data_IF_713215084459
#
_entry.id   IF_713215084459
#
_cell.length_a   1.000
_cell.length_b   1.000
_cell.length_c   1.000
_cell.angle_alpha   90.00
_cell.angle_beta   90.00
_cell.angle_gamma   90.00
#
_symmetry.space_group_name_H-M   'P 1'
#
loop_
_entity.id
_entity.type
_entity.pdbx_description
1 polymer ?
#
# COMPACT_ATOMS: atom_id res chain seq x y z
N UNK A 1 -3.51 6.12 36.20
CA UNK A 1 -3.27 4.58 35.33
C UNK A 1 -3.86 3.54 35.27
N UNK A 2 -4.47 3.14 36.25
CA UNK A 2 -6.16 2.52 36.26
C UNK A 2 -6.84 2.84 35.06
N UNK A 3 -7.57 4.14 34.69
CA UNK A 3 -8.12 4.11 33.26
C UNK A 3 -7.46 4.10 31.88
N UNK A 4 -6.41 4.21 32.21
CA UNK A 4 -4.87 3.89 30.81
C UNK A 4 -4.93 2.87 30.58
N UNK A 5 -4.81 1.94 31.66
CA UNK A 5 -4.94 0.51 31.20
C UNK A 5 -5.82 0.06 30.73
N UNK A 6 -7.26 0.21 31.17
CA UNK A 6 -8.39 -0.09 31.12
C UNK A 6 -8.67 0.09 29.21
N UNK A 7 -8.67 1.38 28.91
CA UNK A 7 -8.05 1.96 27.54
C UNK A 7 -7.29 1.27 26.40
N UNK A 8 -6.06 0.50 27.48
CA UNK A 8 -4.94 -0.28 26.23
C UNK A 8 -5.86 -1.98 26.41
N UNK A 9 -6.58 -2.39 27.32
CA UNK A 9 -7.28 -3.36 27.01
C UNK A 9 -8.04 -3.20 26.06
N UNK A 10 -9.20 -2.42 26.42
CA UNK A 10 -10.26 -2.60 25.22
C UNK A 10 -9.45 -2.03 23.69
N UNK A 11 -8.57 -1.63 23.29
CA UNK A 11 -7.66 -1.45 22.54
C UNK A 11 -7.73 -2.90 21.78
N UNK A 12 -6.59 -3.59 22.82
CA UNK A 12 -6.13 -4.68 22.51
C UNK A 12 -6.76 -6.13 22.83
N UNK A 13 -7.95 -6.23 23.32
CA UNK A 13 -9.31 -6.97 22.97
C UNK A 13 -10.02 -7.00 21.50
N UNK A 14 -10.46 -5.43 21.16
CA UNK A 14 -11.25 -4.97 19.71
C UNK A 14 -10.24 -5.50 18.36
N UNK A 15 -8.79 -5.44 18.97
CA UNK A 15 -7.70 -5.70 17.99
C UNK A 15 -7.74 -7.46 17.99
N UNK A 16 -8.12 -7.84 18.75
CA UNK A 16 -8.03 -9.49 18.87
C UNK A 16 -9.24 -10.14 18.15
N UNK A 17 -10.65 -9.42 18.59
CA UNK A 17 -11.71 -9.78 18.28
C UNK A 17 -12.13 -10.30 16.66
N UNK A 18 -11.46 -8.87 16.30
CA UNK A 18 -11.68 -8.31 14.48
C UNK A 18 -10.82 -9.05 13.72
N UNK A 19 -9.43 -9.89 13.94
CA UNK A 19 -8.12 -9.98 13.65
C UNK A 19 -8.05 -11.42 13.76
N UNK A 20 -8.26 -12.02 14.79
CA UNK A 20 -8.71 -13.75 14.93
C UNK A 20 -8.78 -14.49 13.90
N UNK A 21 -9.91 -13.99 13.39
CA UNK A 21 -10.39 -14.90 12.32
C UNK A 21 -9.01 -14.96 11.34
N UNK A 22 -8.15 -14.47 11.27
CA UNK A 22 -7.03 -14.40 10.14
C UNK A 22 -5.81 -15.50 10.52
N UNK A 23 -6.20 -15.64 11.83
CA UNK A 23 -5.79 -16.82 12.00
C UNK A 23 -5.58 -18.18 11.45
N UNK A 24 -7.18 -18.32 11.16
CA UNK A 24 -7.80 -19.64 10.16
C UNK A 24 -7.21 -19.17 8.39
N UNK A 25 -6.73 -18.26 8.04
CA UNK A 25 -6.34 -17.47 6.53
C UNK A 25 -4.91 -18.51 6.25
N UNK A 26 -5.27 -18.67 4.97
CA UNK A 26 -3.77 -19.42 4.00
C UNK A 26 -2.62 -17.92 4.15
N UNK A 27 -1.84 -18.60 3.39
CA UNK A 27 -1.01 -17.04 2.93
C UNK A 27 -1.44 -16.71 1.43
N UNK A 28 -1.07 -15.18 1.78
CA UNK A 28 -1.60 -14.44 0.86
C UNK A 28 -0.29 -13.85 0.31
N UNK A 29 0.00 -13.84 -0.79
CA UNK A 29 1.64 -12.93 -0.86
C UNK A 29 1.55 -12.68 -2.32
N UNK A 30 1.68 -11.39 -3.42
CA UNK A 30 2.37 -11.11 -4.26
C UNK A 30 3.44 -11.33 -4.85
N UNK A 31 3.99 -11.61 -3.90
CA UNK A 31 5.67 -12.35 -4.29
C UNK A 31 5.70 -13.86 -4.31
N UNK A 32 5.74 -14.34 -5.08
CA UNK A 32 5.54 -15.83 -5.30
C UNK A 32 7.28 -16.37 -5.47
N UNK A 33 8.70 -15.31 -5.28
CA UNK A 33 9.62 -15.49 -5.15
C UNK A 33 9.63 -15.61 -3.77
N UNK A 34 9.12 -15.11 -2.65
CA UNK A 34 8.92 -15.30 -1.10
C UNK A 34 9.22 -16.79 -0.84
N UNK A 35 8.64 -17.93 -1.59
CA UNK A 35 8.63 -18.87 -1.44
C UNK A 35 9.51 -19.88 -1.37
N UNK A 36 9.89 -19.57 -2.45
CA UNK A 36 11.75 -19.99 -2.81
C UNK A 36 12.36 -19.49 -1.54
N UNK A 37 12.63 -18.90 -1.06
CA UNK A 37 13.78 -18.67 -0.18
C UNK A 37 14.32 -19.45 0.93
N UNK A 38 15.68 -20.11 0.60
CA UNK A 38 15.86 -20.96 1.55
C UNK A 38 16.03 -20.72 2.91
N UNK A 39 15.67 -21.75 4.01
CA UNK A 39 16.23 -21.58 5.59
C UNK A 39 17.67 -21.18 5.53
N UNK A 40 17.54 -20.17 6.81
CA UNK A 40 18.66 -19.83 7.09
C UNK A 40 18.98 -20.46 7.96
N UNK A 41 20.55 -20.90 8.51
CA UNK A 41 21.19 -21.69 9.30
C UNK A 41 21.10 -20.84 10.92
N UNK A 42 21.53 -19.39 10.66
CA UNK A 42 21.19 -19.11 12.13
C UNK A 42 19.49 -18.30 12.44
N UNK A 43 19.09 -19.22 13.70
CA UNK A 43 18.30 -18.82 14.19
C UNK A 43 17.48 -17.52 14.19
N UNK A 44 18.62 -16.72 14.99
CA UNK A 44 17.96 -15.02 15.09
C UNK A 44 17.99 -14.52 13.56
N UNK A 45 19.16 -14.90 12.57
CA UNK A 45 18.43 -13.98 11.34
C UNK A 45 17.24 -14.65 10.63
N UNK A 46 16.80 -15.86 10.73
CA UNK A 46 15.20 -16.24 10.06
C UNK A 46 14.53 -15.65 11.08
N UNK A 47 14.40 -15.61 12.67
CA UNK A 47 13.19 -15.03 13.19
C UNK A 47 13.15 -13.31 12.74
N UNK A 48 14.65 -12.59 12.73
CA UNK A 48 14.18 -11.55 11.89
C UNK A 48 13.79 -11.37 10.24
N UNK A 49 14.27 -12.14 9.57
CA UNK A 49 13.64 -12.23 8.73
C UNK A 49 11.88 -12.69 8.52
N UNK A 50 11.62 -13.33 9.58
CA UNK A 50 10.20 -13.92 9.68
C UNK A 50 9.50 -12.64 10.32
N UNK A 51 10.03 -11.67 11.05
CA UNK A 51 9.23 -10.80 11.30
C UNK A 51 9.07 -9.37 10.65
N UNK A 52 10.18 -9.23 9.50
CA UNK A 52 9.93 -8.62 8.97
C UNK A 52 9.42 -8.93 7.41
N UNK A 53 8.85 -10.22 7.53
CA UNK A 53 8.13 -10.83 6.03
C UNK A 53 8.95 -10.91 5.46
N UNK A 54 10.12 -11.01 5.23
CA UNK A 54 11.31 -11.45 4.16
C UNK A 54 11.29 -13.30 4.23
N UNK A 55 11.08 -14.00 5.20
CA UNK A 55 10.87 -15.41 5.56
C UNK A 55 9.74 -15.81 6.00
N UNK A 56 9.30 -17.26 5.69
CA UNK A 56 7.14 -17.49 6.07
C UNK A 56 7.91 -18.17 7.53
N UNK A 57 7.08 -18.14 8.21
CA UNK A 57 6.95 -19.10 9.32
C UNK A 57 5.50 -20.14 8.95
N UNK A 58 4.97 -20.71 9.93
CA UNK A 58 3.57 -20.92 9.75
C UNK A 58 2.10 -19.52 8.97
N UNK A 59 1.34 -20.15 8.23
CA UNK A 59 0.42 -18.62 8.24
C UNK A 59 -0.55 -18.69 9.59
N UNK A 60 -0.63 -19.50 9.96
CA UNK A 60 -1.03 -18.76 11.84
C UNK A 60 -0.04 -18.15 12.62
N UNK A 61 1.11 -18.11 12.39
CA UNK A 61 2.21 -17.17 13.10
C UNK A 61 2.35 -16.25 12.13
N UNK A 62 2.63 -16.32 11.37
CA UNK A 62 2.72 -14.90 10.33
C UNK A 62 1.38 -14.01 10.30
N UNK A 63 0.26 -14.61 10.35
CA UNK A 63 -0.84 -14.01 11.03
C UNK A 63 -1.17 -13.47 12.29
N UNK A 64 -0.90 -13.90 13.30
CA UNK A 64 -0.75 -13.75 14.69
C UNK A 64 0.02 -12.64 14.86
N UNK A 65 1.73 -12.58 14.37
CA UNK A 65 2.62 -11.46 14.45
C UNK A 65 2.31 -10.25 13.79
N UNK A 66 1.46 -9.98 12.27
CA UNK A 66 1.03 -8.90 11.59
C UNK A 66 -0.20 -8.30 12.63
N UNK A 67 -0.90 -9.23 13.29
CA UNK A 67 -2.17 -8.84 14.30
C UNK A 67 -1.72 -7.87 15.89
N UNK A 68 -0.46 -8.85 15.78
CA UNK A 68 0.00 -8.21 17.40
C UNK A 68 1.10 -6.89 17.11
N UNK A 69 1.57 -6.53 15.87
CA UNK A 69 2.64 -5.63 15.44
C UNK A 69 0.95 -4.51 15.38
N UNK A 70 -0.14 -5.05 14.62
CA UNK A 70 -1.04 -4.39 14.10
C UNK A 70 -1.57 -3.64 15.29
N UNK A 71 -1.38 -4.35 16.63
CA UNK A 71 -2.23 -3.93 17.71
C UNK A 71 -1.59 -3.27 18.84
N UNK A 72 -0.11 -3.29 18.70
CA UNK A 72 0.53 -2.30 19.41
C UNK A 72 1.08 -0.99 18.27
N UNK A 73 0.73 -1.00 17.25
CA UNK A 73 0.86 0.20 16.62
C UNK A 73 -0.60 1.49 17.39
N UNK A 74 -1.65 0.65 17.32
CA UNK A 74 -3.01 1.27 18.26
C UNK A 74 -2.64 1.63 19.72
N UNK A 75 -2.29 0.83 20.20
CA UNK A 75 -1.59 1.45 21.62
C UNK A 75 -0.60 2.62 21.64
N UNK A 76 0.04 1.94 20.75
CA UNK A 76 0.88 3.13 20.43
C UNK A 76 0.60 4.52 20.01
N UNK A 77 -0.28 4.50 18.84
CA UNK A 77 -1.41 5.72 18.61
C UNK A 77 -2.09 6.37 19.91
N UNK A 78 -2.91 5.45 21.26
CA UNK A 78 -3.01 5.95 22.23
C UNK A 78 -2.08 7.00 23.17
N UNK A 79 -0.78 6.22 23.35
CA UNK A 79 0.18 6.60 24.14
C UNK A 79 0.79 7.89 23.59
N UNK A 80 1.13 7.69 22.47
CA UNK A 80 2.27 8.41 21.99
C UNK A 80 1.28 10.07 21.55
N UNK A 81 0.18 9.70 21.15
CA UNK A 81 -0.33 11.42 20.96
C UNK A 81 -1.23 11.33 22.20
N UNK A 82 -0.98 11.38 23.36
CA UNK A 82 -0.98 12.03 24.74
C UNK A 82 -2.00 10.85 25.89
N UNK A 83 -1.94 10.23 25.65
CA UNK A 83 -2.91 9.29 26.43
C UNK A 83 -4.44 10.06 27.37
N UNK A 84 -5.35 10.56 26.14
CA UNK A 84 -6.43 11.18 26.48
C UNK A 84 -7.60 10.53 25.44
N UNK A 85 -9.03 10.90 25.80
CA UNK A 85 -9.86 10.45 25.20
C UNK A 85 -10.01 10.94 23.61
N UNK A 86 -9.36 11.72 23.11
CA UNK A 86 -8.94 11.74 21.31
C UNK A 86 -8.06 11.08 21.16
N UNK A 87 -6.97 11.02 21.99
CA UNK A 87 -6.13 9.46 21.31
C UNK A 87 -6.50 8.26 21.61
N UNK A 88 -7.57 7.85 22.22
CA UNK A 88 -7.99 6.65 22.16
C UNK A 88 -9.44 6.55 21.25
N UNK A 89 -10.12 7.03 21.19
CA UNK A 89 -10.53 7.56 19.75
C UNK A 89 -10.32 7.44 18.51
N UNK A 90 -8.67 7.96 18.21
CA UNK A 90 -7.86 7.66 16.98
C UNK A 90 -7.41 6.47 17.00
N UNK A 91 -6.98 5.97 18.19
CA UNK A 91 -6.64 4.82 18.08
C UNK A 91 -7.50 3.29 17.72
N UNK A 92 -9.11 3.89 18.18
CA UNK A 92 -10.26 3.16 18.01
C UNK A 92 -10.18 3.50 15.95
N UNK A 93 -10.58 4.25 15.98
CA UNK A 93 -10.17 4.52 14.49
C UNK A 93 -9.71 3.76 13.57
N UNK A 94 -8.08 3.93 14.17
CA UNK A 94 -7.17 3.17 12.88
C UNK A 94 -7.18 1.94 13.04
N UNK A 95 -7.38 1.29 14.18
CA UNK A 95 -7.54 -0.25 14.62
C UNK A 95 -8.88 -0.33 13.38
N UNK A 96 -10.25 0.23 13.24
CA UNK A 96 -10.63 -0.42 12.10
C UNK A 96 -10.68 -0.39 11.02
N UNK A 97 -9.81 0.73 10.61
CA UNK A 97 -10.16 1.53 9.15
C UNK A 97 -9.56 0.51 8.38
N UNK A 98 -10.47 -0.31 7.05
CA UNK A 98 -10.41 -0.84 5.99
C UNK A 98 -8.67 -0.62 5.59
N UNK A 99 -8.84 1.01 5.25
CA UNK A 99 -7.27 1.06 4.49
C UNK A 99 -5.79 0.34 5.34
N UNK A 100 -6.21 0.17 6.27
CA UNK A 100 -4.65 -0.66 7.29
C UNK A 100 -4.71 -1.86 7.28
N UNK A 101 -5.45 -2.90 6.67
CA UNK A 101 -5.70 -4.16 6.18
C UNK A 101 -4.79 -5.10 5.68
N UNK A 102 -3.78 -3.94 5.11
CA UNK A 102 -2.86 -4.28 4.01
C UNK A 102 -1.62 -4.21 4.76
N UNK A 103 -1.30 -3.22 6.22
CA UNK A 103 -0.29 -3.56 6.99
C UNK A 103 -1.06 -4.77 8.41
N UNK A 104 -2.12 -4.99 8.65
CA UNK A 104 -2.78 -5.95 9.26
C UNK A 104 -2.81 -7.12 9.04
N UNK A 105 -3.23 -7.76 7.45
CA UNK A 105 -3.25 -8.82 7.61
C UNK A 105 -2.41 -9.56 6.61
N UNK A 106 -1.62 -8.66 5.30
CA UNK A 106 -1.17 -8.91 4.40
C UNK A 106 0.01 -8.76 4.85
N UNK A 107 1.22 -10.24 4.81
CA UNK A 107 2.39 -10.29 5.29
C UNK A 107 3.40 -9.72 4.68
N UNK A 108 3.33 -9.48 3.05
CA UNK A 108 4.09 -8.78 2.71
C UNK A 108 3.77 -6.80 3.18
N UNK A 109 3.02 -6.68 4.14
CA UNK A 109 2.60 -5.35 3.84
C UNK A 109 3.45 -4.91 5.53
N UNK A 110 4.27 -5.95 6.09
CA UNK A 110 4.77 -5.99 7.84
C UNK A 110 5.66 -4.71 7.68
N UNK A 111 6.33 -4.25 6.66
CA UNK A 111 7.33 -3.47 6.61
C UNK A 111 6.48 -2.00 6.63
N UNK A 112 5.54 -2.00 6.05
CA UNK A 112 4.47 -0.62 6.70
C UNK A 112 4.38 -0.18 8.12
N UNK A 113 3.71 -1.52 8.56
CA UNK A 113 3.33 -1.47 9.98
C UNK A 113 4.41 -1.85 11.08
N UNK A 114 5.84 -2.43 10.66
CA UNK A 114 6.82 -1.70 11.44
C UNK A 114 7.38 -0.74 11.83
N UNK A 115 7.45 -0.32 10.49
CA UNK A 115 7.30 1.87 10.29
C UNK A 115 6.55 2.63 11.20
N UNK A 116 5.33 2.52 10.92
CA UNK A 116 4.69 2.98 11.83
C UNK A 116 4.77 2.03 13.28
N UNK A 117 5.14 1.50 14.02
CA UNK A 117 5.14 0.51 15.16
C UNK A 117 6.25 1.78 15.84
N UNK A 118 7.21 1.61 15.15
CA UNK A 118 8.77 2.48 15.24
C UNK A 118 8.51 4.09 15.60
N UNK A 119 7.83 4.37 14.71
CA UNK A 119 7.35 5.85 14.79
C UNK A 119 6.41 6.63 16.09
N UNK A 120 5.25 5.58 16.18
CA UNK A 120 4.59 5.93 17.39
C UNK A 120 4.89 5.37 18.62
N UNK A 121 5.50 4.57 18.66
CA UNK A 121 6.61 4.28 20.12
C UNK A 121 7.72 5.15 20.43
N UNK A 122 8.45 5.99 19.23
CA UNK A 122 9.32 7.18 19.47
C UNK A 122 8.74 7.68 20.15
N UNK A 123 7.28 8.16 19.73
CA UNK A 123 6.70 9.78 19.91
C UNK A 123 6.07 9.11 21.69
N UNK A 124 5.71 7.95 21.84
CA UNK A 124 5.30 7.18 23.48
C UNK A 124 6.53 7.07 24.27
N UNK A 125 7.71 6.58 23.90
CA UNK A 125 9.27 6.57 24.90
C UNK A 125 10.20 7.61 24.07
N UNK A 126 9.87 8.33 24.20
CA UNK A 126 11.44 9.47 23.34
C UNK A 126 12.58 8.95 23.64
N UNK A 127 12.78 8.74 24.80
CA UNK A 127 14.27 7.90 25.58
C UNK A 127 14.88 6.93 24.84
N UNK A 128 14.20 6.21 24.29
CA UNK A 128 14.20 4.49 22.64
C UNK A 128 13.88 5.44 21.85
N UNK A 129 13.95 6.83 21.38
CA UNK A 129 13.80 6.99 20.01
C UNK A 129 14.97 6.55 18.76
N UNK A 130 16.25 6.41 19.71
CA UNK A 130 17.47 6.44 18.35
C UNK A 130 17.53 5.08 18.25
N UNK A 131 16.79 3.91 18.87
CA UNK A 131 16.18 2.66 18.53
C UNK A 131 15.53 2.02 17.54
N UNK A 132 14.11 3.08 18.12
CA UNK A 132 12.82 2.86 17.47
C UNK A 132 12.87 3.12 16.24
N UNK A 133 13.57 4.26 16.10
CA UNK A 133 13.75 5.00 14.69
C UNK A 133 14.66 4.70 13.96
N UNK A 134 15.81 3.99 14.63
CA UNK A 134 17.05 3.12 13.76
C UNK A 134 15.88 1.66 12.85
N UNK A 135 15.22 1.32 13.72
CA UNK A 135 13.67 0.27 13.12
C UNK A 135 13.21 0.84 11.86
N UNK A 136 12.18 1.84 12.59
CA UNK A 136 11.18 2.61 11.88
C UNK A 136 11.81 3.00 10.02
N UNK A 137 13.08 3.32 10.32
CA UNK A 137 13.46 3.56 8.92
C UNK A 137 14.10 3.34 7.92
N UNK A 138 14.53 1.46 8.43
CA UNK A 138 15.37 0.24 7.91
C UNK A 138 14.58 0.04 6.58
N UNK A 139 12.94 0.38 6.64
CA UNK A 139 12.17 0.43 5.25
C UNK A 139 11.97 1.63 4.89
N UNK A 140 11.79 1.71 3.60
CA UNK A 140 11.34 2.94 2.35
C UNK A 140 10.29 3.67 3.18
N UNK A 141 9.18 3.01 3.66
CA UNK A 141 8.37 3.84 4.19
C UNK A 141 8.33 4.52 5.32
N UNK A 142 9.46 4.32 6.43
CA UNK A 142 9.68 5.21 7.46
C UNK A 142 10.95 6.28 7.02
N UNK A 143 11.56 5.79 6.03
CA UNK A 143 12.60 6.65 6.07
C UNK A 143 12.61 7.90 5.69
N UNK A 144 11.67 8.48 5.14
CA UNK A 144 11.62 10.38 5.37
C UNK A 144 10.53 10.40 6.78
N UNK A 145 9.68 9.70 6.95
CA UNK A 145 9.03 10.06 8.31
C UNK A 145 9.01 10.76 9.65
N UNK A 146 10.51 10.26 9.77
CA UNK A 146 10.91 11.28 11.12
C UNK A 146 10.51 12.53 10.57
N UNK A 147 10.60 13.28 9.93
CA UNK A 147 10.34 14.74 9.79
C UNK A 147 9.35 15.11 9.93
N UNK A 148 8.31 14.11 10.27
CA UNK A 148 6.80 14.73 10.84
C UNK A 148 6.94 14.62 12.61
N UNK A 149 8.26 14.33 12.90
CA UNK A 149 8.40 15.01 14.50
C UNK A 149 8.87 16.64 14.42
N UNK A 150 9.57 17.68 13.42
CA UNK A 150 9.20 19.03 14.02
C UNK A 150 7.99 19.11 14.42
N UNK A 151 8.34 20.34 15.07
CA UNK A 151 7.17 20.10 16.32
C UNK A 151 6.75 19.00 17.31
N UNK A 152 6.88 18.09 17.48
CA UNK A 152 7.05 17.53 18.60
C UNK A 152 7.48 17.84 19.73
N UNK A 153 6.98 17.51 20.99
CA UNK A 153 7.88 18.45 22.28
C UNK A 153 8.85 17.58 22.76
N UNK A 154 9.18 16.75 22.21
CA UNK A 154 10.34 15.87 21.82
C UNK A 154 11.98 15.70 21.17
N UNK A 155 12.49 17.55 21.27
CA UNK A 155 13.35 17.29 20.33
C UNK A 155 14.57 16.41 19.88
N UNK A 156 15.00 15.11 21.20
CA UNK A 156 15.72 13.79 20.74
C UNK A 156 14.97 13.45 19.59
N UNK A 157 13.90 13.27 19.67
CA UNK A 157 13.17 12.40 18.07
C UNK A 157 13.62 13.37 17.05
N UNK A 158 14.68 14.36 16.60
CA UNK A 158 15.14 14.95 15.51
C UNK A 158 16.70 14.85 16.33
N UNK A 159 17.37 14.89 17.13
CA UNK A 159 18.52 15.07 17.24
C UNK A 159 19.55 13.60 16.71
N UNK A 160 19.33 12.47 16.49
CA UNK A 160 19.86 11.55 16.27
C UNK A 160 19.38 11.48 15.14
N UNK A 161 18.21 11.79 13.98
CA UNK A 161 17.86 11.89 13.06
C UNK A 161 18.81 11.61 11.71
N UNK A 162 19.89 12.84 11.40
CA UNK A 162 21.19 12.88 11.19
C UNK A 162 22.02 11.45 10.70
N UNK A 163 22.48 11.02 11.71
CA UNK A 163 23.33 9.56 12.33
C UNK A 163 22.34 8.59 11.85
N UNK A 164 21.47 8.27 11.89
CA UNK A 164 20.35 7.34 11.59
C UNK A 164 20.43 7.30 9.93
N UNK A 165 19.85 8.22 9.79
CA UNK A 165 20.08 8.58 7.95
C UNK A 165 21.14 8.14 7.31
N UNK A 166 22.31 8.92 8.33
CA UNK A 166 23.70 8.42 7.36
C UNK A 166 24.09 6.81 8.03
N UNK A 167 23.69 6.16 8.48
CA UNK A 167 23.47 4.62 8.55
C UNK A 167 22.29 4.10 7.92
N UNK A 168 21.15 4.36 7.70
CA UNK A 168 20.24 3.68 6.65
C UNK A 168 20.33 4.27 5.55
N UNK A 169 21.47 5.06 4.88
CA UNK A 169 21.38 5.47 3.60
C UNK A 169 22.12 4.47 2.29
N UNK A 170 22.69 3.84 2.90
CA UNK A 170 23.02 2.81 1.63
C UNK A 170 22.27 1.74 1.43
N UNK A 171 21.07 1.23 3.06
CA UNK A 171 20.13 0.57 2.16
C UNK A 171 19.20 1.23 1.69
N UNK A 172 19.00 2.73 1.87
CA UNK A 172 17.66 3.37 1.17
C UNK A 172 18.47 3.62 -0.23
N UNK A 173 19.35 3.91 -0.61
CA UNK A 173 19.64 4.23 -1.68
C UNK A 173 19.75 2.49 -2.37
N UNK A 174 20.33 1.58 -1.97
CA UNK A 174 20.43 0.26 -2.87
C UNK A 174 18.97 -0.01 -3.16
N UNK A 175 17.84 -0.03 -2.31
CA UNK A 175 16.65 -0.20 -2.81
C UNK A 175 15.66 0.89 -3.40
N UNK A 176 15.94 2.09 -3.13
CA UNK A 176 15.14 3.06 -4.21
C UNK A 176 15.72 2.89 -5.93
N UNK A 177 17.17 2.94 -5.63
CA UNK A 177 17.80 2.60 -6.52
C UNK A 177 17.74 1.36 -7.52
N UNK A 178 17.92 0.19 -7.09
CA UNK A 178 17.21 -0.59 -7.77
C UNK A 178 15.53 -0.34 -8.08
N UNK A 179 15.16 -0.02 -7.18
CA UNK A 179 13.56 -0.35 -7.97
C UNK A 179 13.30 0.97 -8.65
N UNK A 180 13.99 2.08 -8.44
CA UNK A 180 14.05 2.88 -9.54
C UNK A 180 14.84 2.39 -11.19
N UNK A 181 16.02 1.79 -11.09
CA UNK A 181 16.71 0.86 -12.11
C UNK A 181 15.34 -0.08 -13.07
N UNK A 182 14.94 -0.76 -12.35
CA UNK A 182 13.60 -2.19 -12.58
C UNK A 182 12.98 -1.39 -13.07
N UNK A 183 12.24 -0.39 -12.65
CA UNK A 183 11.00 0.18 -12.90
C UNK A 183 11.09 0.28 -14.94
N UNK A 184 10.22 -0.16 -15.11
CA UNK A 184 10.37 -0.57 -17.01
C UNK A 184 9.95 0.87 -17.71
N UNK A 185 8.78 1.59 -17.34
CA UNK A 185 8.72 2.87 -17.79
C UNK A 185 9.37 4.15 -17.56
N UNK A 186 9.76 4.70 -18.63
CA UNK A 186 9.58 5.72 -18.74
C UNK A 186 9.74 7.10 -17.74
N UNK A 187 8.41 7.47 -17.88
CA UNK A 187 7.37 8.02 -17.08
C UNK A 187 7.54 7.94 -15.66
N UNK A 188 7.89 7.01 -14.82
CA UNK A 188 8.02 6.76 -13.53
C UNK A 188 9.15 7.23 -13.29
N UNK A 189 9.83 7.36 -13.39
CA UNK A 189 11.48 7.33 -13.17
C UNK A 189 11.59 8.80 -13.05
N UNK A 190 10.94 9.62 -14.43
CA UNK A 190 11.90 10.88 -14.54
C UNK A 190 10.27 11.99 -13.63
N UNK A 191 10.87 13.06 -13.17
CA UNK A 191 10.62 14.43 -12.37
C UNK A 191 9.96 15.02 -13.10
N UNK A 192 8.75 15.50 -13.50
CA UNK A 192 8.93 16.82 -14.39
C UNK A 192 7.44 17.72 -13.64
N UNK A 193 7.11 18.67 -13.41
CA UNK A 193 6.32 19.74 -12.99
C UNK A 193 4.86 19.53 -13.19
N UNK A 194 4.39 18.59 -14.89
CA UNK A 194 2.94 18.19 -14.64
C UNK A 194 2.58 17.01 -13.72
N UNK A 195 3.31 16.64 -13.17
CA UNK A 195 3.19 15.17 -11.88
C UNK A 195 2.71 15.99 -11.00
N UNK A 196 2.69 17.50 -10.69
CA UNK A 196 2.20 17.88 -9.40
C UNK A 196 0.65 17.30 -9.72
N UNK A 197 0.14 17.39 -10.63
CA UNK A 197 -1.49 16.71 -10.92
C UNK A 197 -1.87 15.45 -10.49
N UNK A 198 -0.45 14.61 -10.80
CA UNK A 198 -0.69 13.22 -9.91
C UNK A 198 -0.21 13.14 -8.35
N UNK A 199 0.74 13.99 -7.79
CA UNK A 199 0.58 14.20 -6.69
C UNK A 199 -0.48 14.83 -6.23
N UNK A 200 -1.11 16.00 -6.36
CA UNK A 200 -2.46 16.57 -5.82
C UNK A 200 -3.77 15.78 -5.60
N UNK A 201 -3.69 14.57 -6.92
CA UNK A 201 -4.51 13.91 -7.10
C UNK A 201 -4.72 12.50 -6.32
N UNK A 202 -3.32 12.24 -6.36
CA UNK A 202 -3.14 10.99 -5.07
C UNK A 202 -3.24 10.75 -3.71
N UNK A 203 -2.99 12.40 -2.90
CA UNK A 203 -3.27 12.76 -2.30
C UNK A 203 -4.59 13.35 -1.74
N UNK A 204 -5.59 13.49 -2.33
CA UNK A 204 -6.60 13.86 -2.77
C UNK A 204 -7.42 11.91 -2.73
N UNK A 205 -7.12 11.09 -3.46
CA UNK A 205 -7.74 9.50 -3.44
C UNK A 205 -7.42 8.81 -2.11
N UNK A 206 -6.23 9.24 -1.44
CA UNK A 206 -5.84 8.79 -0.23
C UNK A 206 -6.44 9.07 1.03
N UNK A 207 -6.72 11.03 1.17
CA UNK A 207 -7.38 11.09 2.12
C UNK A 207 -9.17 11.01 2.11
N UNK A 208 -9.28 11.31 1.31
CA UNK A 208 -10.61 10.61 0.73
C UNK A 208 -10.72 9.22 0.98
N UNK A 209 -9.94 8.30 0.59
CA UNK A 209 -10.49 6.63 1.08
C UNK A 209 -10.03 6.43 2.65
N UNK A 210 -9.40 7.08 3.28
CA UNK A 210 -8.67 7.13 4.84
C UNK A 210 -9.90 7.26 5.30
N UNK A 211 -10.74 8.39 5.18
CA UNK A 211 -11.74 9.33 5.99
C UNK A 211 -12.75 8.32 5.55
N UNK A 212 -13.18 8.15 4.38
CA UNK A 212 -14.55 7.18 3.69
C UNK A 212 -13.82 6.12 2.70
N UNK A 213 -13.78 4.71 3.84
CA UNK A 213 -12.81 4.02 2.67
C UNK A 213 -14.30 3.23 1.57
N UNK A 214 -13.67 3.68 0.42
CA UNK A 214 -14.34 3.02 -0.69
C UNK A 214 -13.80 2.48 -1.73
N UNK A 215 -14.54 1.21 -2.13
CA UNK A 215 -13.95 0.46 -3.53
C UNK A 215 -12.44 0.12 -2.17
N UNK A 216 -12.36 -0.48 -1.70
CA UNK A 216 -11.40 -1.31 -1.27
C UNK A 216 -10.79 -2.05 -1.63
N UNK A 217 -9.66 -2.51 -2.10
CA UNK A 217 -9.32 -3.59 -3.32
C UNK A 217 -7.85 -3.33 -3.49
N UNK A 218 -7.20 -4.01 -4.00
CA UNK A 218 -5.45 -4.59 -3.92
C UNK A 218 -4.86 -4.22 -5.12
N UNK A 219 -6.39 -3.82 -6.33
CA UNK A 219 -5.37 -2.87 -7.73
C UNK A 219 -6.92 -2.21 -8.05
N UNK A 220 -5.95 -1.13 -7.93
CA UNK A 220 -7.32 0.26 -8.26
C UNK A 220 -7.06 0.65 -9.74
N UNK A 221 -8.59 1.21 -10.16
CA UNK A 221 -8.46 1.24 -11.82
C UNK A 221 -8.11 2.99 -11.84
N UNK A 222 -7.88 3.41 -10.56
CA UNK A 222 -7.73 5.01 -10.68
C UNK A 222 -6.50 5.13 -10.79
N UNK A 223 -6.10 6.14 -11.66
CA UNK A 223 -4.47 6.35 -11.93
C UNK A 223 -3.96 5.19 -12.47
N UNK A 224 -4.73 4.28 -12.77
CA UNK A 224 -3.72 2.70 -13.52
C UNK A 224 -3.69 3.28 -14.92
N UNK A 225 -2.72 2.89 -15.57
CA UNK A 225 -1.81 2.89 -17.23
C UNK A 225 -1.46 4.20 -17.02
N UNK A 226 -0.84 5.10 -16.13
CA UNK A 226 0.00 6.45 -16.00
C UNK A 226 1.52 6.27 -16.96
N UNK A 227 1.99 5.01 -17.01
CA UNK A 227 3.10 4.84 -17.95
C UNK A 227 2.55 4.12 -19.03
N UNK A 228 1.10 3.53 -19.38
CA UNK A 228 0.66 2.94 -20.88
C UNK A 228 0.10 4.06 -21.35
N UNK A 229 -0.83 2.93 -22.34
CA UNK A 229 -1.51 3.99 -23.40
C UNK A 229 -2.10 4.83 -22.99
N UNK A 230 -3.16 4.96 -21.89
CA UNK A 230 -3.82 6.19 -20.88
C UNK A 230 -3.40 6.87 -20.17
N UNK A 231 -1.89 7.05 -20.37
CA UNK A 231 -1.30 8.52 -20.12
C UNK A 231 -2.13 9.70 -19.60
N UNK A 232 -2.84 10.18 -20.74
CA UNK A 232 -2.98 11.42 -21.38
C UNK A 232 -4.33 11.65 -20.12
N UNK A 233 -4.98 10.33 -19.70
CA UNK A 233 -6.65 10.23 -18.53
C UNK A 233 -5.85 10.21 -17.18
N UNK A 234 -4.37 10.33 -16.53
CA UNK A 234 -3.92 10.12 -15.51
C UNK A 234 -3.66 11.59 -15.25
N UNK A 235 -3.17 12.53 -16.25
CA UNK A 235 -3.29 14.21 -16.08
C UNK A 235 -4.70 14.64 -16.03
N UNK A 236 -5.75 13.91 -15.94
CA UNK A 236 -6.84 14.62 -16.21
C UNK A 236 -7.27 15.11 -14.83
N UNK A 237 -7.46 16.98 -14.75
CA UNK A 237 -8.35 17.42 -13.43
C UNK A 237 -9.64 16.61 -12.98
N UNK A 238 -9.35 15.34 -12.18
CA UNK A 238 -10.68 14.79 -11.72
C UNK A 238 -10.94 15.37 -10.45
N UNK A 239 -12.35 14.75 -9.92
CA UNK A 239 -12.82 14.96 -8.21
C UNK A 239 -11.51 14.79 -7.59
N UNK A 240 -10.52 13.61 -7.38
CA UNK A 240 -9.41 13.22 -6.28
C UNK A 240 -8.59 14.51 -6.59
N UNK A 241 -8.51 15.20 -7.54
CA UNK A 241 -7.48 16.50 -8.09
C UNK A 241 -7.94 17.42 -7.21
N UNK A 242 -9.32 17.74 -7.35
CA UNK A 242 -9.76 19.16 -6.51
C UNK A 242 -10.31 18.49 -4.95
N UNK A 243 -10.69 17.60 -4.48
CA UNK A 243 -10.17 16.96 -3.27
C UNK A 243 -9.01 17.20 -2.84
N UNK A 244 -8.13 16.91 -3.21
CA UNK A 244 -6.37 17.19 -2.92
C UNK A 244 -6.20 18.62 -2.55
N UNK A 245 -6.43 18.91 -3.59
CA UNK A 245 -5.97 20.61 -3.74
C UNK A 245 -6.47 21.32 -2.51
N UNK A 246 -8.01 21.48 -2.39
CA UNK A 246 -8.97 21.82 -1.12
C UNK A 246 -8.34 21.19 -0.10
N UNK A 247 -7.79 20.33 -0.09
CA UNK A 247 -7.45 19.95 1.50
C UNK A 247 -5.73 19.73 2.07
N UNK A 248 -5.10 20.45 0.66
CA UNK A 248 -3.63 20.77 0.68
C UNK A 248 -3.52 22.60 1.46
N UNK A 249 -4.57 22.97 0.78
CA UNK A 249 -4.51 24.66 0.87
C UNK A 249 -5.29 24.59 2.37
N UNK A 250 -6.20 24.13 2.79
CA UNK A 250 -7.16 23.93 4.09
C UNK A 250 -6.35 23.32 5.18
N UNK A 251 -5.77 22.65 5.01
CA UNK A 251 -4.27 22.20 6.05
C UNK A 251 -3.03 23.27 6.30
N UNK A 252 -2.55 23.54 5.29
CA UNK A 252 -1.73 24.97 5.13
C UNK A 252 -2.08 25.86 5.86
N UNK A 253 -3.44 26.36 5.43
CA UNK A 253 -4.06 27.77 5.94
C UNK A 253 -4.40 27.36 7.38
N UNK A 254 -4.70 26.28 7.80
CA UNK A 254 -5.01 25.90 9.43
C UNK A 254 -3.72 25.88 10.21
N UNK A 255 -2.96 25.45 9.56
CA UNK A 255 -1.52 25.43 9.96
C UNK A 255 -1.23 26.44 10.05
N UNK A 256 -1.23 27.53 9.12
CA UNK A 256 -0.31 28.97 9.25
C UNK A 256 -1.27 30.16 10.47
N UNK A 257 -2.47 29.86 10.15
CA UNK A 257 -3.34 30.35 11.52
C UNK A 257 -3.74 30.27 12.70
N UNK A 258 -3.24 29.09 13.01
CA UNK A 258 -3.37 28.07 14.38
C UNK A 258 -2.15 28.11 14.57
N UNK A 259 -2.10 28.25 16.33
CA UNK A 259 -0.96 28.17 17.29
C UNK A 259 -0.83 26.65 17.04
N UNK A 260 0.46 26.26 16.76
CA UNK A 260 0.69 24.66 16.53
C UNK A 260 0.19 24.15 18.09
N UNK A 261 -0.25 22.99 17.41
CA UNK A 261 -1.15 21.96 18.35
C UNK A 261 -0.95 20.64 17.63
N UNK A 262 -1.81 19.71 18.73
CA UNK A 262 -1.50 18.46 18.13
C UNK A 262 -2.75 18.07 17.09
N UNK A 263 -3.77 18.75 16.47
CA UNK A 263 -4.02 19.11 15.43
C UNK A 263 -3.09 19.24 14.07
N UNK A 264 -2.67 20.61 14.11
CA UNK A 264 -1.01 20.48 13.40
C UNK A 264 -0.38 19.55 13.37
N UNK A 265 0.42 19.00 14.36
CA UNK A 265 1.27 17.96 14.34
C UNK A 265 0.61 16.67 13.69
N UNK A 266 -0.41 16.33 13.49
CA UNK A 266 -1.28 15.31 12.87
C UNK A 266 -1.54 15.82 11.77
N UNK A 267 -1.64 16.61 10.82
CA UNK A 267 -1.87 17.08 9.74
C UNK A 267 -0.51 17.27 8.91
N UNK A 268 0.30 17.69 9.82
CA UNK A 268 2.11 17.52 9.28
C UNK A 268 2.89 16.19 9.17
N UNK A 269 2.42 14.75 9.74
CA UNK A 269 2.48 13.60 10.16
C UNK A 269 1.92 13.17 8.89
N UNK A 270 0.40 13.51 8.28
CA UNK A 270 -0.32 13.10 7.08
C UNK A 270 0.45 13.45 6.28
N UNK A 271 0.25 15.02 5.85
CA UNK A 271 1.17 15.07 4.80
C UNK A 271 3.08 14.70 4.63
N UNK A 272 3.74 14.78 5.75
CA UNK A 272 5.02 14.22 5.51
C UNK A 272 4.97 12.22 4.79
N UNK A 273 4.24 11.52 5.57
CA UNK A 273 4.63 10.42 5.53
C UNK A 273 3.88 10.06 4.14
N UNK A 274 2.34 10.85 3.43
CA UNK A 274 2.05 9.88 2.15
C UNK A 274 2.79 11.00 0.72
N UNK A 275 3.54 12.14 1.43
CA UNK A 275 4.22 12.48 0.24
C UNK A 275 4.86 11.46 -0.30
N UNK A 276 5.84 10.42 -0.07
CA UNK A 276 7.05 9.82 -0.61
C UNK A 276 6.08 8.46 -1.71
N UNK A 277 4.48 8.58 -1.54
CA UNK A 277 3.52 7.98 -2.33
C UNK A 277 2.58 8.72 -3.41
N UNK A 278 2.67 10.26 -3.47
CA UNK A 278 2.25 10.88 -4.33
C UNK A 278 2.48 10.67 -5.64
N UNK A 279 2.72 9.54 -6.26
CA UNK A 279 3.64 9.58 -7.45
C UNK A 279 4.51 10.91 -7.74
N UNK A 280 5.15 11.16 -7.14
CA UNK A 280 6.41 12.46 -7.93
C UNK A 280 7.77 11.67 -8.67
N UNK A 281 7.93 10.52 -7.92
CA UNK A 281 8.42 9.49 -8.44
C UNK A 281 8.00 7.88 -8.13
N UNK A 282 7.72 7.24 -8.90
CA UNK A 282 7.29 6.44 -8.68
C UNK A 282 7.98 5.12 -8.55
N UNK A 283 7.55 4.07 -7.76
CA UNK A 283 9.05 3.31 -7.33
C UNK A 283 8.35 1.69 -7.60
N UNK A 284 7.27 1.43 -7.19
CA UNK A 284 5.97 0.45 -7.35
C UNK A 284 4.70 0.75 -7.88
N UNK A 285 3.79 -0.16 -7.16
CA UNK A 285 2.64 0.39 -7.62
C UNK A 285 1.63 1.50 -7.21
N UNK A 286 0.95 2.37 -8.75
CA UNK A 286 0.60 3.35 -8.48
C UNK A 286 -0.23 4.26 -7.26
N UNK A 287 -0.97 3.07 -6.61
CA UNK A 287 -1.93 3.22 -5.39
C UNK A 287 -1.58 1.86 -4.93
N UNK A 288 -1.92 1.96 -3.29
CA UNK A 288 -2.14 0.77 -2.68
C UNK A 288 -2.14 1.52 -1.37
N UNK A 289 -3.05 0.61 -0.46
CA UNK A 289 -4.17 0.96 0.94
C UNK A 289 -2.18 1.10 2.44
N UNK A 290 -1.58 -0.21 1.86
CA UNK A 290 -0.42 0.05 2.67
C UNK A 290 0.27 1.50 2.49
N UNK A 291 0.33 1.89 1.55
CA UNK A 291 1.09 3.18 1.48
C UNK A 291 0.58 4.29 2.77
N UNK A 292 -0.37 4.46 2.62
CA UNK A 292 -1.53 5.26 3.87
C UNK A 292 -1.50 4.49 5.09
N UNK A 293 -0.81 3.45 5.68
CA UNK A 293 -0.72 2.51 6.86
C UNK A 293 0.18 3.84 7.83
N UNK A 294 0.92 4.03 7.99
CA UNK A 294 1.98 5.29 8.07
C UNK A 294 1.15 6.56 8.45
N UNK A 295 1.04 7.06 7.17
CA UNK A 295 0.19 8.22 7.41
C UNK A 295 -1.05 8.35 8.65
N UNK A 296 -1.65 7.32 8.33
CA UNK A 296 -3.05 7.46 8.46
C UNK A 296 -3.14 7.20 9.99
N UNK A 297 -1.79 7.02 11.16
CA UNK A 297 -2.00 7.86 12.28
C UNK A 297 -2.20 8.91 12.54
N UNK A 298 -1.54 9.88 12.15
CA UNK A 298 -1.93 11.40 11.96
C UNK A 298 -3.39 11.36 11.35
N UNK A 299 -3.88 10.96 10.47
CA UNK A 299 -4.98 11.73 9.85
C UNK A 299 -6.22 11.14 10.83
N UNK A 300 -6.32 9.93 11.32
CA UNK A 300 -7.15 9.43 12.63
C UNK A 300 -7.23 10.07 13.69
N UNK A 301 -5.69 10.63 14.26
CA UNK A 301 -5.89 11.70 15.69
C UNK A 301 -6.49 13.15 15.13
N UNK A 302 -6.35 13.18 14.00
CA UNK A 302 -7.11 14.66 13.07
C UNK A 302 -8.26 14.31 13.05
N UNK A 303 -9.31 13.53 12.68
CA UNK A 303 -10.03 12.87 12.31
C UNK A 303 -10.92 13.02 14.09
N UNK A 304 -10.32 12.04 14.84
CA UNK A 304 -10.80 11.91 16.41
C UNK A 304 -10.88 13.62 17.10
N UNK A 305 -10.17 14.39 16.82
CA UNK A 305 -10.31 15.75 17.56
C UNK A 305 -11.01 16.73 16.60
N UNK A 306 -11.56 16.07 15.43
CA UNK A 306 -12.94 17.03 15.02
C UNK A 306 -14.23 16.28 15.77
N UNK A 307 -14.53 15.03 15.68
CA UNK A 307 -15.20 14.14 16.03
C UNK A 307 -16.05 14.04 17.28
N UNK A 308 -14.62 14.16 18.67
CA UNK A 308 -14.87 13.27 19.66
C UNK A 308 -16.33 13.87 20.92
N UNK A 309 -16.18 15.43 20.66
CA UNK A 309 -17.65 16.03 21.17
C UNK A 309 -18.78 15.55 20.85
N UNK A 310 -18.91 14.80 19.69
CA UNK A 310 -20.27 14.48 19.39
C UNK A 310 -20.26 12.80 19.03
N UNK A 311 -20.79 11.69 20.36
CA UNK A 311 -20.27 10.67 20.26
C UNK A 311 -21.17 9.96 19.37
N UNK A 312 -21.89 10.39 18.92
CA UNK A 312 -23.31 9.70 17.44
C UNK A 312 -21.92 9.77 16.17
N UNK A 313 -21.06 10.93 15.64
CA UNK A 313 -20.38 10.64 14.96
C UNK A 313 -19.09 9.69 15.25
N UNK A 314 -18.46 9.45 16.63
CA UNK A 314 -17.83 8.76 17.05
C UNK A 314 -17.84 7.35 16.36
N UNK A 315 -19.68 7.10 16.87
CA UNK A 315 -20.26 5.51 16.81
C UNK A 315 -20.27 5.19 15.19
N UNK A 316 -20.73 6.25 14.74
CA UNK A 316 -20.86 6.19 12.90
C UNK A 316 -19.75 6.10 12.64
N UNK A 317 -18.34 6.54 12.70
CA UNK A 317 -16.79 6.11 12.16
C UNK A 317 -16.92 5.18 12.19
N UNK A 318 -16.89 4.80 13.88
CA UNK A 318 -15.93 3.36 14.39
C UNK A 318 -17.06 2.17 13.85
N UNK A 319 -18.06 2.30 14.02
CA UNK A 319 -19.16 0.92 13.41
C UNK A 319 -19.07 1.29 11.71
N UNK A 320 -18.70 2.34 11.12
CA UNK A 320 -18.65 2.14 9.17
C UNK A 320 -17.39 1.80 8.90
N UNK A 321 -16.40 1.75 10.02
CA UNK A 321 -14.67 1.30 9.62
C UNK A 321 -15.01 -0.20 10.19
N UNK A 322 -15.79 -1.00 11.18
CA UNK A 322 -15.79 -2.14 11.66
C UNK A 322 -16.48 -2.81 10.79
N UNK A 323 -17.44 -2.47 10.21
CA UNK A 323 -18.47 -3.55 9.29
C UNK A 323 -18.02 -3.54 8.01
N UNK A 324 -16.87 -2.38 7.76
CA UNK A 324 -16.38 -2.84 6.23
C UNK A 324 -15.17 -3.29 6.15
N UNK A 325 -14.06 -2.97 7.74
CA UNK A 325 -13.37 -4.17 7.67
C UNK A 325 -13.84 -5.45 7.72
N UNK A 326 -14.56 -5.51 8.68
CA UNK A 326 -14.94 -7.44 9.10
C UNK A 326 -15.53 -8.01 7.94
N UNK A 327 -16.32 -7.39 6.71
CA UNK A 327 -16.24 -7.88 5.38
C UNK A 327 -15.22 -8.04 4.92
N UNK A 328 -14.15 -6.76 4.55
CA UNK A 328 -12.74 -6.95 3.31
C UNK A 328 -12.24 -7.82 3.96
N UNK A 329 -11.81 -7.74 5.13
CA UNK A 329 -10.50 -8.93 5.60
C UNK A 329 -11.02 -10.50 4.91
N UNK A 330 -12.10 -10.96 4.83
CA UNK A 330 -12.36 -12.22 3.64
C UNK A 330 -11.60 -12.53 2.52
N UNK A 331 -11.31 -11.42 2.21
CA UNK A 331 -10.30 -11.05 0.67
C UNK A 331 -8.80 -12.05 1.20
N UNK A 332 -8.55 -11.84 2.09
CA UNK A 332 -7.33 -12.25 2.58
C UNK A 332 -7.30 -13.91 2.93
N UNK A 333 -8.30 -14.22 2.97
CA UNK A 333 -8.68 -15.84 2.63
C UNK A 333 -7.52 -17.22 2.21
N UNK A 334 -7.13 -16.24 0.56
CA UNK A 334 -6.35 -16.93 -0.16
C UNK A 334 -6.58 -16.25 -1.40
N UNK A 335 -4.84 -16.61 -2.19
CA UNK A 335 -4.60 -15.96 -3.45
C UNK A 335 -6.03 -15.39 -4.45
N UNK A 336 -6.81 -16.60 -4.46
CA UNK A 336 -7.98 -16.34 -4.99
C UNK A 336 -9.11 -15.50 -4.65
N UNK A 337 -9.93 -15.62 -3.31
CA UNK A 337 -10.67 -14.77 -3.12
C UNK A 337 -9.54 -13.32 -3.19
N UNK A 338 -8.40 -13.17 -2.83
CA UNK A 338 -8.10 -11.28 -3.02
C UNK A 338 -8.21 -11.26 -4.73
N UNK A 339 -8.19 -11.93 -5.56
CA UNK A 339 -8.13 -11.56 -7.08
C UNK A 339 -9.40 -11.09 -7.34
N UNK A 340 -10.55 -12.26 -6.83
CA UNK A 340 -12.10 -12.30 -7.39
C UNK A 340 -12.36 -10.88 -6.11
N UNK A 341 -11.79 -10.20 -5.03
CA UNK A 341 -12.63 -9.37 -4.34
C UNK A 341 -12.26 -7.98 -5.28
N UNK A 342 -10.76 -8.14 -5.90
CA UNK A 342 -10.31 -7.42 -6.35
C UNK A 342 -10.88 -6.80 -8.02
N UNK A 343 -11.25 -7.83 -8.43
CA UNK A 343 -11.94 -7.58 -9.43
C UNK A 343 -13.64 -7.29 -9.34
N UNK A 344 -14.06 -7.41 -8.22
CA UNK A 344 -15.42 -7.21 -8.06
C UNK A 344 -15.52 -5.96 -8.03
N UNK A 345 -14.45 -5.29 -6.62
CA UNK A 345 -14.51 -3.63 -6.08
C UNK A 345 -13.97 -3.20 -7.49
N UNK A 346 -12.85 -3.10 -8.09
CA UNK A 346 -12.70 -2.34 -9.26
C UNK A 346 -12.78 -3.42 -10.88
N UNK A 347 -14.22 -3.46 -11.08
CA UNK A 347 -14.29 -4.31 -12.49
C UNK A 347 -13.50 -3.28 -13.56
N UNK A 348 -13.36 -2.10 -13.19
CA UNK A 348 -12.69 -1.49 -14.16
C UNK A 348 -11.47 -0.92 -14.01
N UNK A 349 -10.68 -2.30 -13.58
CA UNK A 349 -9.36 -1.89 -13.48
C UNK A 349 -8.95 -3.51 -14.25
N UNK A 350 -8.11 -2.91 -15.51
CA UNK A 350 -7.70 -3.91 -16.41
C UNK A 350 -6.25 -5.10 -15.72
N UNK A 351 -5.89 -4.17 -14.84
CA UNK A 351 -4.81 -4.83 -14.17
C UNK A 351 -5.57 -6.14 -13.13
N UNK A 352 -6.22 -5.54 -12.49
CA UNK A 352 -6.99 -6.70 -11.55
C UNK A 352 -7.89 -7.92 -12.53
N UNK A 353 -8.19 -7.74 -13.80
CA UNK A 353 -8.12 -9.01 -14.85
C UNK A 353 -7.06 -10.04 -14.97
N UNK A 354 -6.15 -9.04 -15.48
CA UNK A 354 -4.83 -9.48 -15.77
C UNK A 354 -4.30 -10.59 -15.05
N UNK A 355 -3.90 -10.12 -13.41
CA UNK A 355 -3.46 -10.58 -12.58
C UNK A 355 -4.34 -12.16 -12.56
N UNK A 356 -5.79 -11.76 -12.51
CA UNK A 356 -6.78 -13.31 -12.12
C UNK A 356 -6.54 -14.20 -13.49
N UNK A 357 -6.54 -13.84 -14.59
CA UNK A 357 -5.80 -14.46 -15.80
C UNK A 357 -4.69 -15.08 -16.12
N UNK A 358 -3.42 -14.10 -15.06
CA UNK A 358 -2.40 -15.24 -14.85
C UNK A 358 -2.67 -16.04 -14.14
N UNK A 359 -3.21 -15.61 -12.89
CA UNK A 359 -3.56 -17.32 -11.66
C UNK A 359 -4.63 -18.29 -12.59
N UNK A 360 -5.23 -17.99 -13.35
CA UNK A 360 -5.76 -19.36 -14.42
C UNK A 360 -4.35 -19.68 -15.24
N UNK A 361 -4.16 -18.66 -16.10
CA UNK A 361 -2.85 -19.36 -16.85
C UNK A 361 -1.62 -20.59 -15.93
N UNK A 362 -1.17 -20.22 -14.86
CA UNK A 362 -0.38 -21.04 -14.25
C UNK A 362 -1.28 -22.43 -13.94
N UNK A 363 -2.01 -22.06 -13.68
CA UNK A 363 -3.35 -23.85 -13.15
C UNK A 363 -3.42 -24.60 -14.49
N UNK A 364 -2.81 -24.24 -15.81
CA UNK A 364 -3.35 -24.14 -16.84
C UNK A 364 -4.72 -24.26 -17.52
N UNK A 365 -5.48 -23.36 -17.21
CA UNK A 365 -6.97 -23.16 -17.69
C UNK A 365 -6.89 -22.05 -18.59
N UNK A 366 -6.36 -22.39 -19.74
CA UNK A 366 -6.13 -21.53 -20.82
C UNK A 366 -7.10 -20.81 -21.39
N UNK A 367 -8.43 -21.35 -21.67
CA UNK A 367 -9.46 -21.10 -22.05
C UNK A 367 -10.15 -19.96 -20.89
N UNK A 368 -9.97 -20.25 -19.82
CA UNK A 368 -10.56 -18.93 -18.97
C UNK A 368 -9.84 -17.83 -18.67
N UNK A 369 -8.25 -18.41 -18.77
CA UNK A 369 -7.26 -17.09 -19.28
C UNK A 369 -7.52 -15.82 -20.13
N UNK A 370 -8.17 -16.86 -21.49
CA UNK A 370 -8.46 -15.92 -22.45
C UNK A 370 -9.58 -14.95 -22.36
N UNK A 371 -10.59 -15.69 -21.99
CA UNK A 371 -11.50 -14.94 -21.82
C UNK A 371 -11.59 -13.85 -20.65
N UNK A 372 -10.96 -13.87 -19.94
CA UNK A 372 -10.34 -12.79 -18.58
C UNK A 372 -9.21 -12.01 -19.21
N UNK A 373 -8.69 -12.31 -20.02
CA UNK A 373 -7.41 -11.31 -20.33
C UNK A 373 -8.48 -10.45 -21.83
N UNK A 374 -9.60 -11.29 -22.37
CA UNK A 374 -10.12 -10.48 -23.37
C UNK A 374 -11.21 -9.02 -22.70
N UNK A 375 -11.59 -9.61 -21.58
CA UNK A 375 -12.80 -8.99 -20.21
C UNK A 375 -11.18 -7.38 -20.34
N UNK A 376 -10.34 -7.93 -19.85
CA UNK A 376 -9.28 -6.75 -19.23
C UNK A 376 -9.01 -6.06 -20.53
N UNK A 377 -8.88 -6.58 -21.68
CA UNK A 377 -8.62 -5.87 -23.16
C UNK A 377 -9.51 -4.95 -23.66
N UNK A 378 -11.48 -5.66 -23.09
CA UNK A 378 -12.07 -4.51 -23.03
C UNK A 378 -12.63 -3.00 -22.83
N UNK A 379 -11.52 -3.02 -21.50
CA UNK A 379 -11.31 -2.25 -20.23
C UNK A 379 -10.17 -1.31 -21.34
N UNK A 380 -8.97 -1.72 -21.20
CA UNK A 380 -7.53 -1.62 -22.12
C UNK A 380 -7.27 -1.97 -23.10
N UNK A 381 -7.75 -1.57 -24.60
CA UNK A 381 -7.57 -2.18 -25.69
C UNK A 381 -6.51 -2.09 -26.56
N UNK A 382 -5.87 -1.32 -26.19
CA UNK A 382 -4.11 -0.79 -26.18
C UNK A 382 -3.11 -1.22 -25.38
N UNK A 383 -3.18 -1.81 -24.53
CA UNK A 383 -2.49 -2.63 -23.05
C UNK A 383 -1.56 -4.02 -24.06
N UNK A 384 -0.14 -3.46 -24.36
CA UNK A 384 1.08 -4.59 -24.47
C UNK A 384 0.73 -5.98 -24.23
N UNK A 385 0.70 -6.04 -22.87
CA UNK A 385 0.88 -7.02 -21.98
C UNK A 385 -0.80 -7.78 -22.33
N UNK A 386 -1.63 -7.13 -22.36
CA UNK A 386 -2.75 -8.11 -22.77
C UNK A 386 -2.76 -8.67 -24.08
N UNK A 387 -2.71 -7.52 -25.06
CA UNK A 387 -2.80 -8.20 -26.64
C UNK A 387 -1.78 -9.44 -26.79
N UNK A 388 -0.49 -9.18 -25.77
CA UNK A 388 0.66 -10.26 -25.89
C UNK A 388 0.28 -11.68 -25.55
N UNK A 389 -0.34 -11.23 -24.29
CA UNK A 389 -0.90 -12.63 -23.58
C UNK A 389 -1.65 -13.07 -24.29
N UNK A 390 -2.92 -12.76 -25.16
CA UNK A 390 -3.84 -13.08 -25.53
C UNK A 390 -3.29 -14.26 -26.86
N UNK A 391 -2.31 -13.31 -27.37
CA UNK A 391 -1.47 -13.92 -28.75
C UNK A 391 -0.69 -15.31 -28.09
N UNK A 392 -0.61 -15.44 -26.93
CA UNK A 392 0.54 -16.77 -26.63
C UNK A 392 -0.90 -17.52 -26.34
N UNK A 393 -1.78 -17.40 -25.70
CA UNK A 393 -2.63 -18.49 -25.51
C UNK A 393 -3.38 -18.87 -26.79
N UNK A 394 -3.86 -17.87 -27.70
CA UNK A 394 -4.14 -18.23 -29.05
C UNK A 394 -3.25 -19.27 -30.24
N UNK A 395 -1.61 -18.97 -29.72
CA UNK A 395 -1.05 -19.73 -30.44
C UNK A 395 -1.18 -21.09 -29.61
N UNK A 396 -1.19 -21.34 -28.41
CA UNK A 396 -1.44 -22.73 -27.42
C UNK A 396 -2.23 -23.45 -28.30
N UNK A 397 -3.44 -22.41 -28.17
CA UNK A 397 -4.55 -23.40 -29.00
C UNK A 397 -4.96 -23.69 -29.93
N UNK A 398 -3.84 -23.57 -31.08
CA UNK A 398 -3.59 -23.46 -32.56
C UNK A 398 -4.20 -22.87 -33.38
N UNK A 399 -4.95 -21.64 -32.65
CA UNK A 399 -5.09 -20.37 -33.98
C UNK A 399 -4.02 -19.60 -34.01
N UNK A 400 -3.31 -19.69 -34.86
CA UNK A 400 -2.21 -19.41 -35.29
C UNK A 400 -1.84 -17.99 -35.84
N UNK A 401 -3.31 -18.01 -36.98
CA UNK A 401 -3.89 -16.80 -37.70
C UNK A 401 -4.37 -15.56 -36.64
N UNK A 402 -5.18 -15.55 -35.64
CA UNK A 402 -5.76 -14.88 -35.08
C UNK A 402 -4.54 -14.24 -33.63
N UNK A 403 -3.48 -15.51 -33.28
CA UNK A 403 -2.31 -15.51 -32.46
C UNK A 403 -1.77 -13.76 -33.45
N UNK A 404 -1.24 -14.55 -34.53
CA UNK A 404 -0.22 -13.54 -35.26
C UNK A 404 -1.47 -12.21 -35.25
N UNK A 405 -2.33 -11.92 -35.27
CA UNK A 405 -3.08 -10.68 -35.36
C UNK A 405 -3.01 -10.12 -33.87
N UNK A 406 -3.20 -10.41 -33.13
CA UNK A 406 -3.19 -9.77 -31.59
C UNK A 406 -1.31 -9.58 -31.66
N UNK A 407 -0.18 -10.88 -32.38
CA UNK A 407 0.74 -9.86 -31.79
C UNK A 407 1.24 -8.89 -32.97
N UNK A 408 0.75 -8.63 -33.70
CA UNK A 408 0.90 -7.33 -34.45
C UNK A 408 0.35 -6.13 -33.63
N UNK A 409 -0.72 -6.52 -33.44
CA UNK A 409 -1.43 -5.27 -32.63
C UNK A 409 -0.54 -5.44 -30.73
N UNK A 410 -0.06 -5.93 -30.61
CA UNK A 410 0.28 -6.03 -29.33
C UNK A 410 2.40 -5.19 -29.72
N UNK A 411 2.82 -5.47 -30.57
CA UNK A 411 3.92 -4.51 -31.55
C UNK A 411 4.19 -3.61 -31.55
N UNK A 412 2.69 -2.70 -32.08
CA UNK A 412 2.28 -1.99 -32.68
C UNK A 412 2.24 -0.72 -30.93
N UNK A 413 1.63 -1.42 -30.15
CA UNK A 413 1.46 -1.05 -28.75
C UNK A 413 2.24 -0.77 -27.55
N UNK A 414 3.97 -1.20 -28.15
CA UNK A 414 5.09 -0.99 -26.99
C UNK A 414 5.01 0.21 -26.42
N UNK A 415 4.82 0.17 -25.02
CA UNK A 415 5.47 1.02 -24.11
C UNK A 415 6.73 1.91 -24.55
N UNK A 416 6.43 3.00 -24.17
CA UNK A 416 8.17 3.67 -24.34
C UNK A 416 8.90 3.69 -23.41
N UNK A 417 9.67 2.95 -23.61
CA UNK A 417 11.27 2.15 -22.94
C UNK A 417 11.02 1.04 -22.75
N UNK A 418 9.84 0.11 -23.28
CA UNK A 418 10.11 -1.38 -23.25
C UNK A 418 10.48 -1.54 -24.73
N UNK A 419 11.21 -1.21 -25.27
CA UNK A 419 11.23 -1.90 -27.09
C UNK A 419 11.92 -2.51 -26.81
N UNK A 420 12.97 -3.09 -26.36
CA UNK A 420 14.05 -3.55 -26.18
C UNK A 420 13.38 -5.28 -25.56
N UNK A 421 13.07 -5.24 -24.77
CA UNK A 421 12.65 -6.73 -23.49
C UNK A 421 11.03 -6.97 -24.38
N UNK A 422 10.22 -6.06 -24.52
CA UNK A 422 8.98 -6.28 -25.60
C UNK A 422 9.49 -7.00 -27.02
N UNK A 423 10.71 -6.34 -27.85
CA UNK A 423 10.98 -6.97 -28.88
C UNK A 423 11.98 -8.47 -28.99
N UNK A 424 12.29 -8.51 -27.39
CA UNK A 424 12.86 -9.85 -26.96
C UNK A 424 11.96 -11.24 -26.95
N UNK A 425 10.89 -10.64 -25.93
CA UNK A 425 9.52 -11.30 -26.05
C UNK A 425 8.99 -11.98 -27.36
N UNK A 426 8.77 -10.97 -27.74
CA UNK A 426 8.21 -11.01 -29.71
C UNK A 426 9.25 -12.06 -30.27
N UNK A 427 10.02 -12.03 -30.31
CA UNK A 427 11.36 -12.94 -30.95
C UNK A 427 11.12 -14.32 -30.73
N UNK A 428 10.89 -14.29 -29.40
CA UNK A 428 11.34 -15.58 -28.49
C UNK A 428 9.77 -16.30 -28.44
N UNK A 429 8.32 -15.48 -28.78
CA UNK A 429 7.42 -16.28 -29.57
C UNK A 429 7.41 -16.36 -31.06
N UNK A 430 8.14 -15.53 -31.42
CA UNK A 430 8.28 -16.31 -32.97
C UNK A 430 8.96 -17.35 -32.89
N UNK A 431 9.75 -17.77 -32.26
CA UNK A 431 10.79 -18.98 -32.19
C UNK A 431 9.63 -19.91 -31.78
N UNK A 432 8.38 -19.85 -31.63
CA UNK A 432 7.61 -21.02 -30.28
C UNK A 432 8.03 -21.01 -29.20
N UNK A 433 9.15 -19.85 -28.38
CA UNK A 433 8.70 -19.91 -27.19
C UNK A 433 7.71 -19.31 -26.34
N UNK A 434 6.21 -19.84 -25.98
CA UNK A 434 5.45 -19.18 -25.87
C UNK A 434 5.49 -18.89 -24.16
N UNK A 435 5.50 -17.61 -23.75
CA UNK A 435 5.32 -16.90 -22.21
C UNK A 435 4.34 -15.85 -22.38
N UNK A 436 4.12 -16.04 -21.49
CA UNK A 436 3.21 -14.48 -20.63
C UNK A 436 3.79 -13.41 -20.03
N UNK A 437 3.38 -12.30 -20.50
CA UNK A 437 3.65 -11.17 -19.47
C UNK A 437 3.03 -11.13 -18.25
N UNK A 438 4.00 -10.65 -16.80
CA UNK A 438 3.03 -10.12 -16.18
C UNK A 438 3.10 -8.99 -15.61
#
# INVERSE_FOLDING_TARGET
>A
MEEVLEKICVILLANLAFYFKTLGYKYVSDDLASYNRPRYTNKLVQAFWVLEGRSKSSPVNDHALTMIIHALVCVGIYLGFGQNDVSFVAALLFSFNPINNQASVWISGRGYALSALGMVWALSIPFMAPLLLLGATYYNAGFLAPIAFIGSPYPILLIFMPLIWMYQWRNFNKNVYQRMSTEMFAEDKRFHPKKLILAVKTFGFYLSHAIIPFKTTFYHSTLESIAGCRKHKAYNLCRFFWVGLVSILGMLLYIYTHKWDMICFGMLWWCVCIAPYCNLVRMSQELAERYAYLPNCGLMFVLASLIYTNPVLVAVFVTMYAVKMWFFIDCYQDEYFLMEHSCMNSPDSWFAWHVRAMSRWNNKSYQEALILWVMAKNINPKEFKLLFNISAVLMIAGQKQEAMKFLKEAQDNIPEGQEQEAGKLIKDFKEGKICVVM
#
